data_IF_960537736224
#
_entry.id   IF_960537736224
#
_cell.length_a   1.000
_cell.length_b   1.000
_cell.length_c   1.000
_cell.angle_alpha   90.00
_cell.angle_beta   90.00
_cell.angle_gamma   90.00
#
_symmetry.space_group_name_H-M   'P 1'
#
loop_
_entity.id
_entity.type
_entity.pdbx_description
1 polymer ?
#
# COMPACT_ATOMS: atom_id res chain seq x y z
N UNK A 1 -11.24 10.93 3.06
CA UNK A 1 -9.93 10.60 3.31
C UNK A 1 -10.48 9.86 4.55
N UNK A 2 -9.49 8.38 4.90
CA UNK A 2 -9.48 7.75 5.71
C UNK A 2 -9.53 8.49 7.81
N UNK A 3 -9.84 8.11 8.39
CA UNK A 3 -9.88 8.97 9.92
C UNK A 3 -8.59 8.30 9.91
N UNK A 4 -7.86 9.19 10.95
CA UNK A 4 -6.55 9.40 11.09
C UNK A 4 -6.25 8.04 12.38
N UNK A 5 -7.12 7.87 13.36
CA UNK A 5 -7.24 6.86 13.94
C UNK A 5 -7.60 5.31 13.50
N UNK A 6 -7.47 5.21 12.19
CA UNK A 6 -7.74 3.94 11.55
C UNK A 6 -6.21 3.70 10.52
N UNK A 7 -5.38 5.02 10.39
CA UNK A 7 -4.10 5.21 9.88
C UNK A 7 -3.21 4.37 11.17
N UNK A 8 -2.05 3.57 10.27
CA UNK A 8 -0.98 3.14 11.17
C UNK A 8 -0.07 3.83 10.37
N UNK A 9 1.11 4.90 11.61
CA UNK A 9 1.80 5.52 11.10
C UNK A 9 3.12 4.87 10.46
N UNK A 10 3.13 3.78 9.95
CA UNK A 10 4.38 3.25 9.31
C UNK A 10 3.67 2.81 7.69
N UNK A 11 2.41 3.17 7.73
CA UNK A 11 1.39 3.07 5.92
C UNK A 11 0.34 2.04 6.56
N UNK A 12 -0.50 1.78 5.79
CA UNK A 12 -1.75 1.31 5.69
C UNK A 12 -2.36 1.64 6.59
N UNK A 13 -3.52 0.76 6.68
CA UNK A 13 -4.59 0.60 7.60
C UNK A 13 -4.16 -0.07 8.90
N UNK A 14 -4.23 0.58 10.62
CA UNK A 14 -3.93 -0.42 11.10
C UNK A 14 -5.62 -1.36 11.34
N UNK A 15 -5.16 -2.16 13.11
CA UNK A 15 -6.23 -3.38 13.03
C UNK A 15 -7.82 -2.92 13.24
N UNK A 16 -7.40 -1.24 13.86
CA UNK A 16 -8.83 -0.92 14.66
C UNK A 16 -9.78 -0.56 13.36
N UNK A 17 -8.28 0.05 12.00
CA UNK A 17 -9.01 0.31 10.66
C UNK A 17 -9.55 -0.41 9.55
N UNK A 18 -8.89 -1.97 9.77
CA UNK A 18 -9.80 -2.93 9.02
C UNK A 18 -11.01 -3.66 9.62
N UNK A 19 -10.81 -3.69 11.08
CA UNK A 19 -12.24 -4.13 11.43
C UNK A 19 -13.70 -2.83 11.47
N UNK A 20 -13.02 -1.57 11.35
CA UNK A 20 -14.08 -0.50 11.01
C UNK A 20 -14.67 -0.83 9.56
N UNK A 21 -13.90 -1.28 8.71
CA UNK A 21 -14.01 -1.29 7.01
C UNK A 21 -14.76 -3.04 6.96
N UNK A 22 -15.01 -3.50 7.85
CA UNK A 22 -15.39 -5.22 7.81
C UNK A 22 -16.51 -4.60 8.33
N UNK A 23 -16.61 -4.21 9.56
CA UNK A 23 -18.22 -3.88 10.14
C UNK A 23 -18.94 -2.91 9.35
N UNK A 24 -18.30 -2.12 8.80
CA UNK A 24 -19.15 -0.88 7.87
C UNK A 24 -19.39 -1.10 6.61
N UNK A 25 -18.51 -1.51 5.47
CA UNK A 25 -18.37 -1.92 4.76
C UNK A 25 -18.55 -3.03 4.29
N UNK A 26 -18.49 -4.38 4.90
CA UNK A 26 -18.14 -5.44 4.66
C UNK A 26 -16.88 -6.11 4.48
N UNK A 27 -16.19 -5.15 4.09
CA UNK A 27 -14.56 -5.40 3.29
C UNK A 27 -14.08 -6.14 4.30
N UNK A 28 -13.33 -7.41 4.15
CA UNK A 28 -12.19 -8.61 4.77
C UNK A 28 -10.90 -7.82 3.93
N UNK A 29 -10.09 -6.78 4.75
CA UNK A 29 -9.34 -6.31 4.44
C UNK A 29 -7.84 -7.16 4.99
N UNK A 30 -7.04 -7.61 4.28
CA UNK A 30 -5.74 -8.24 4.70
C UNK A 30 -4.94 -7.25 5.09
N UNK A 31 -3.92 -8.25 5.78
CA UNK A 31 -2.43 -7.23 6.16
C UNK A 31 -1.94 -7.20 5.09
N UNK A 32 -0.93 -5.82 4.67
CA UNK A 32 0.00 -6.16 3.66
C UNK A 32 1.32 -7.07 3.88
N UNK A 33 1.61 -7.26 2.70
CA UNK A 33 2.66 -8.33 2.62
C UNK A 33 4.03 -7.60 1.98
N UNK A 34 5.19 -8.33 2.83
CA UNK A 34 6.53 -7.58 2.25
C UNK A 34 6.93 -8.28 1.73
N UNK A 35 6.99 -9.47 1.39
CA UNK A 35 7.59 -9.79 0.32
C UNK A 35 6.86 -11.59 0.09
N UNK A 36 7.72 -12.22 -0.66
CA UNK A 36 6.48 -13.35 -1.90
C UNK A 36 6.63 -12.73 -2.83
N UNK A 37 5.84 -13.19 -4.10
CA UNK A 37 5.52 -12.68 -5.15
C UNK A 37 4.30 -13.28 -5.77
N UNK A 38 3.02 -13.02 -4.35
CA UNK A 38 1.49 -13.75 -4.87
C UNK A 38 1.09 -12.84 -5.53
N UNK A 39 -0.51 -13.02 -5.77
CA UNK A 39 -1.06 -12.18 -6.77
C UNK A 39 -1.45 -10.75 -5.82
N UNK A 40 -1.69 -11.05 -4.56
CA UNK A 40 -1.71 -9.42 -3.67
C UNK A 40 -0.89 -8.46 -3.72
N UNK A 41 0.35 -8.88 -3.70
CA UNK A 41 1.42 -8.11 -3.91
C UNK A 41 1.70 -7.66 -5.07
N UNK A 42 1.15 -8.66 -5.89
CA UNK A 42 1.53 -8.28 -7.74
C UNK A 42 0.41 -7.37 -7.82
N UNK A 43 -0.62 -7.17 -7.48
CA UNK A 43 -1.81 -6.09 -7.79
C UNK A 43 -1.51 -5.04 -6.99
N UNK A 44 -1.39 -5.57 -5.92
CA UNK A 44 -0.92 -3.91 -4.93
C UNK A 44 -0.10 -3.16 -5.85
N UNK A 45 1.35 -4.04 -5.80
CA UNK A 45 2.50 -2.99 -6.94
C UNK A 45 2.04 -2.75 -7.91
N UNK A 46 1.21 -3.34 -9.04
CA UNK A 46 0.47 -2.59 -10.05
C UNK A 46 0.00 -1.43 -9.51
N UNK A 47 -1.08 -1.40 -9.23
CA UNK A 47 -2.06 -0.55 -8.75
C UNK A 47 -1.17 0.94 -8.32
N UNK A 48 -0.15 0.64 -6.94
CA UNK A 48 0.31 1.58 -6.42
C UNK A 48 1.96 2.21 -7.26
N UNK A 49 2.08 1.42 -7.74
CA UNK A 49 3.24 2.11 -8.89
C UNK A 49 3.11 2.84 -9.78
N UNK A 50 1.37 2.67 -10.32
CA UNK A 50 1.23 3.67 -11.78
C UNK A 50 0.28 4.73 -10.59
N UNK A 51 0.07 5.19 -9.70
CA UNK A 51 -0.31 6.20 -8.48
C UNK A 51 -0.31 7.33 -8.90
N UNK A 52 -0.34 8.44 -9.38
CA UNK A 52 0.30 9.74 -9.10
C UNK A 52 0.09 10.39 -7.75
N UNK A 53 1.16 11.28 -7.87
CA UNK A 53 1.49 12.05 -6.50
C UNK A 53 3.00 11.75 -6.01
N UNK A 54 3.50 12.63 -4.93
CA UNK A 54 5.12 12.44 -4.66
C UNK A 54 4.89 11.66 -3.64
N UNK A 55 6.86 11.05 -3.66
CA UNK A 55 6.82 9.87 -2.61
C UNK A 55 7.19 10.86 -1.34
N UNK A 56 7.40 12.34 -1.32
CA UNK A 56 7.90 13.13 -0.20
C UNK A 56 6.78 14.10 -0.41
N UNK A 57 6.58 15.00 1.01
CA UNK A 57 5.90 16.11 1.09
C UNK A 57 6.78 17.36 0.77
N UNK A 58 6.37 18.84 0.83
CA UNK A 58 7.01 19.60 0.48
C UNK A 58 8.05 19.79 1.68
N UNK A 59 8.05 19.26 2.76
CA UNK A 59 8.73 18.95 3.91
C UNK A 59 9.67 18.34 4.23
N UNK A 60 10.28 17.34 3.00
CA UNK A 60 11.00 16.13 2.60
C UNK A 60 10.75 14.50 3.44
N UNK A 61 9.16 14.67 3.96
CA UNK A 61 8.86 13.86 4.87
C UNK A 61 8.14 12.41 3.85
N UNK A 62 7.97 11.25 4.21
CA UNK A 62 7.13 10.22 3.71
C UNK A 62 5.59 10.47 3.18
N UNK A 63 5.23 10.88 2.44
CA UNK A 63 4.01 10.88 1.73
C UNK A 63 3.06 9.60 2.43
N UNK A 64 1.97 9.22 2.63
CA UNK A 64 1.55 8.08 2.52
C UNK A 64 1.38 6.77 1.76
N UNK A 65 1.43 7.40 0.37
CA UNK A 65 2.27 6.17 -0.30
C UNK A 65 3.53 6.10 -0.40
N UNK A 66 4.66 6.40 -0.04
CA UNK A 66 5.74 6.27 0.36
C UNK A 66 5.75 5.12 1.80
N UNK A 67 4.52 5.11 2.42
CA UNK A 67 4.69 4.47 3.96
C UNK A 67 4.20 3.17 3.34
N UNK A 68 2.95 2.89 2.37
CA UNK A 68 2.53 2.02 2.17
C UNK A 68 2.98 1.35 0.82
N UNK A 69 4.03 1.62 0.29
CA UNK A 69 5.47 1.05 -0.77
C UNK A 69 5.97 0.57 0.06
N UNK A 70 6.82 1.24 1.08
CA UNK A 70 8.04 0.94 2.13
C UNK A 70 6.90 -0.48 2.91
N UNK A 71 5.58 -0.67 3.45
CA UNK A 71 5.15 -1.18 4.07
C UNK A 71 4.79 -2.92 3.41
N UNK A 72 4.82 -2.76 2.02
CA UNK A 72 4.71 -3.44 1.06
C UNK A 72 5.91 -4.45 0.29
N UNK A 73 7.02 -3.42 1.10
CA UNK A 73 8.46 -4.16 0.88
C UNK A 73 8.74 -3.54 -0.75
N UNK A 74 8.23 -2.03 -1.32
CA UNK A 74 8.92 -1.47 -2.51
C UNK A 74 9.46 0.10 -1.91
N UNK A 75 10.71 0.43 -2.62
CA UNK A 75 11.17 1.21 -2.07
C UNK A 75 11.04 2.99 -3.00
N UNK A 76 10.26 2.52 -4.14
CA UNK A 76 9.92 3.08 -5.19
C UNK A 76 8.64 3.01 -5.89
N UNK A 77 8.06 3.94 -6.71
CA UNK A 77 6.91 3.86 -7.52
C UNK A 77 7.39 2.77 -8.78
N UNK A 78 8.83 2.92 -8.93
CA UNK A 78 9.36 2.35 -9.91
C UNK A 78 9.71 1.11 -9.88
N UNK A 79 9.91 0.36 -8.86
CA UNK A 79 10.48 -0.42 -8.24
C UNK A 79 9.16 -1.42 -7.95
N UNK A 80 7.98 -0.89 -7.42
CA UNK A 80 6.52 -1.33 -7.32
C UNK A 80 6.45 -2.07 -8.70
N UNK A 81 6.18 -0.72 -9.99
CA UNK A 81 5.95 -1.31 -11.29
C UNK A 81 6.62 -2.20 -11.82
N UNK A 82 8.17 -2.10 -11.77
CA UNK A 82 9.23 -3.17 -12.09
C UNK A 82 9.13 -4.57 -11.93
N UNK A 83 8.56 -4.89 -10.29
CA UNK A 83 7.80 -5.94 -9.62
C UNK A 83 6.72 -6.35 -10.31
N UNK A 84 5.17 -5.58 -10.30
CA UNK A 84 4.14 -5.62 -11.08
C UNK A 84 4.06 -6.25 -12.53
N UNK A 85 5.30 -5.70 -13.36
CA UNK A 85 5.69 -5.99 -14.83
C UNK A 85 6.43 -7.19 -14.94
N UNK A 86 7.05 -7.52 -13.64
CA UNK A 86 8.13 -9.34 -14.09
C UNK A 86 7.03 -10.72 -13.67
N UNK A 87 6.13 -10.08 -12.69
CA UNK A 87 5.51 -11.20 -12.01
C UNK A 87 3.90 -11.05 -12.35
N UNK A 88 3.70 -10.33 -13.01
CA UNK A 88 1.97 -10.19 -13.85
C UNK A 88 2.37 -11.54 -14.28
N UNK A 89 0.85 -12.48 -14.58
CA UNK A 89 0.95 -13.39 -14.91
C UNK A 89 -0.06 -13.24 -16.55
N UNK A 90 0.98 -13.56 -17.26
CA UNK A 90 0.12 -13.48 -18.73
C UNK A 90 -1.04 -13.50 -18.89
#
# INVERSE_FOLDING_TARGET
MVAKKYQNPKGGLNEAGREHFKRTEGSNLKRPQGSGTDGRRVSFAARFGGMDGPLKDSKGRPTRLKLALKKWGFGSKEAARNFAAKNKKA
#
